data_IF_375420634390
#
_entry.id   IF_375420634390
#
_cell.length_a   1.000
_cell.length_b   1.000
_cell.length_c   1.000
_cell.angle_alpha   90.00
_cell.angle_beta   90.00
_cell.angle_gamma   90.00
#
_symmetry.space_group_name_H-M   'P 1'
#
loop_
_entity.id
_entity.type
_entity.pdbx_description
1 polymer ?
#
# COMPACT_ATOMS: atom_id res chain seq x y z
N UNK A 1 -16.74 5.85 25.40
CA UNK A 1 -17.37 7.46 25.60
C UNK A 1 -17.00 7.26 27.17
N UNK A 2 -15.65 8.05 27.55
CA UNK A 2 -15.14 8.02 28.81
C UNK A 2 -15.65 9.29 29.92
N UNK A 3 -16.39 9.74 29.18
CA UNK A 3 -17.41 10.79 29.54
C UNK A 3 -18.57 10.40 30.36
N UNK A 4 -19.43 11.40 31.17
CA UNK A 4 -20.69 11.42 31.31
C UNK A 4 -22.06 11.97 30.61
N UNK A 5 -21.22 11.99 29.51
CA UNK A 5 -22.35 12.90 28.69
C UNK A 5 -22.59 11.69 27.72
N UNK A 6 -24.10 10.91 26.92
CA UNK A 6 -24.35 10.69 25.98
C UNK A 6 -23.83 11.09 24.35
N UNK A 7 -22.56 10.34 24.04
CA UNK A 7 -22.80 10.85 22.46
C UNK A 7 -23.89 10.48 21.23
N UNK A 8 -24.09 11.09 20.57
CA UNK A 8 -25.28 11.00 19.48
C UNK A 8 -24.41 10.92 18.10
N UNK A 9 -24.43 10.41 17.06
CA UNK A 9 -24.27 10.59 15.72
C UNK A 9 -23.24 10.66 15.63
N UNK A 10 -22.96 9.74 16.32
CA UNK A 10 -21.09 9.28 16.17
C UNK A 10 -20.87 9.34 14.25
N UNK A 11 -19.81 10.00 14.05
CA UNK A 11 -19.49 9.21 12.20
C UNK A 11 -18.08 9.59 12.83
N UNK A 12 -17.36 8.42 12.07
CA UNK A 12 -16.01 8.72 11.45
C UNK A 12 -16.00 8.52 10.04
N UNK A 13 -15.01 9.84 9.85
CA UNK A 13 -14.58 10.32 8.48
C UNK A 13 -12.84 9.91 8.72
N UNK A 14 -12.11 9.43 7.18
CA UNK A 14 -11.30 8.73 6.88
C UNK A 14 -10.15 9.58 5.48
N UNK A 15 -9.68 10.55 5.03
CA UNK A 15 -9.29 10.88 3.80
C UNK A 15 -8.77 10.10 2.93
N UNK A 16 -8.02 8.66 3.42
CA UNK A 16 -7.40 7.46 2.44
C UNK A 16 -8.83 6.58 2.19
N UNK A 17 -9.78 6.51 3.22
CA UNK A 17 -10.77 5.13 3.01
C UNK A 17 -12.17 5.88 2.96
N UNK A 18 -13.23 4.92 2.63
CA UNK A 18 -14.16 5.38 2.39
C UNK A 18 -15.11 4.23 3.63
N UNK A 19 -14.97 5.22 4.68
CA UNK A 19 -15.45 3.97 6.06
C UNK A 19 -17.02 3.97 6.10
N UNK A 20 -17.02 2.65 6.00
CA UNK A 20 -18.40 1.95 6.22
C UNK A 20 -18.99 2.12 7.60
N UNK A 21 -20.36 2.08 7.93
CA UNK A 21 -20.55 1.93 9.37
C UNK A 21 -21.65 3.57 9.95
N UNK A 22 -22.00 3.39 10.94
CA UNK A 22 -22.67 4.91 11.82
C UNK A 22 -23.88 5.21 11.19
N UNK A 23 -24.37 6.37 11.47
CA UNK A 23 -23.80 6.99 13.01
C UNK A 23 -24.45 6.42 14.14
N UNK A 24 -23.66 5.79 15.14
CA UNK A 24 -24.17 5.67 16.44
C UNK A 24 -23.85 6.21 17.70
N UNK A 25 -24.68 5.65 18.74
CA UNK A 25 -25.19 6.87 19.72
C UNK A 25 -23.71 6.04 21.36
N UNK A 26 -23.22 6.60 21.55
CA UNK A 26 -21.93 6.04 23.24
C UNK A 26 -22.81 6.42 24.40
N UNK A 27 -23.49 5.75 25.32
CA UNK A 27 -24.00 5.72 26.63
C UNK A 27 -22.91 6.03 27.49
N UNK A 28 -22.63 6.59 28.40
CA UNK A 28 -21.36 7.39 29.36
C UNK A 28 -20.46 5.33 29.97
N UNK A 29 -19.58 5.56 29.53
CA UNK A 29 -18.78 4.09 29.94
C UNK A 29 -18.97 3.38 28.62
N UNK A 30 -19.58 3.38 27.67
CA UNK A 30 -19.52 2.02 26.64
C UNK A 30 -18.51 2.52 25.60
N UNK A 31 -18.32 1.43 25.21
CA UNK A 31 -17.04 1.65 23.83
C UNK A 31 -18.21 0.83 22.33
N UNK A 32 -17.38 1.13 21.61
CA UNK A 32 -17.90 0.63 20.18
C UNK A 32 -16.10 0.09 19.57
N UNK A 33 -16.73 -0.71 19.05
CA UNK A 33 -15.16 -1.67 18.09
C UNK A 33 -15.28 -2.11 16.66
N UNK A 34 -16.90 -2.29 16.52
CA UNK A 34 -17.61 -3.08 15.19
C UNK A 34 -17.99 -2.46 14.62
N UNK A 35 -18.92 -1.42 14.70
CA UNK A 35 -19.89 -0.33 13.78
C UNK A 35 -19.08 0.25 12.52
N UNK A 36 -17.67 0.54 12.62
CA UNK A 36 -17.42 1.43 11.87
C UNK A 36 -15.86 0.16 11.16
N UNK A 37 -16.29 0.29 10.13
CA UNK A 37 -14.78 -0.65 8.86
C UNK A 37 -14.49 0.16 7.85
N UNK A 38 -13.27 0.02 7.62
CA UNK A 38 -12.67 0.39 5.93
C UNK A 38 -11.90 -0.49 5.32
N UNK A 39 -11.25 -0.27 4.30
CA UNK A 39 -10.58 -1.12 3.86
C UNK A 39 -9.38 -0.31 2.68
N UNK A 40 -8.42 -0.12 2.47
CA UNK A 40 -7.40 0.97 2.46
C UNK A 40 -6.61 -0.22 1.00
N UNK A 41 -6.86 0.08 -0.36
CA UNK A 41 -6.08 -0.44 -1.08
C UNK A 41 -5.13 -0.47 -1.52
N UNK A 42 -3.71 -0.53 -1.17
CA UNK A 42 -2.31 -0.76 -1.54
C UNK A 42 -1.81 -0.15 -2.64
N UNK A 43 -1.29 1.03 -2.86
CA UNK A 43 -0.53 1.53 -4.08
C UNK A 43 0.97 0.94 -4.32
N UNK A 44 2.07 1.00 -5.69
CA UNK A 44 2.81 0.49 -5.95
C UNK A 44 3.86 2.11 -5.32
N UNK A 45 3.25 3.01 -5.44
CA UNK A 45 3.85 4.22 -4.27
C UNK A 45 4.24 3.73 -2.72
N UNK A 46 2.79 3.58 -1.84
CA UNK A 46 3.13 2.93 -0.79
C UNK A 46 4.22 1.84 -0.32
N UNK A 47 4.20 0.50 -0.99
CA UNK A 47 5.05 -0.34 -1.36
C UNK A 47 6.62 0.11 -1.28
N UNK A 48 6.95 1.30 -2.33
CA UNK A 48 8.03 1.68 -2.61
C UNK A 48 8.97 2.70 -1.24
N UNK A 49 7.80 3.29 -0.50
CA UNK A 49 7.46 4.44 0.54
C UNK A 49 7.81 3.30 1.90
N UNK A 50 7.48 1.79 1.91
CA UNK A 50 7.38 0.84 2.83
C UNK A 50 6.86 1.52 3.72
N UNK A 51 5.71 2.55 4.25
CA UNK A 51 4.81 2.36 5.35
C UNK A 51 3.38 3.34 4.41
N UNK A 52 2.74 3.14 4.68
CA UNK A 52 1.04 3.86 4.83
C UNK A 52 0.96 4.64 6.17
N UNK A 53 1.01 5.96 6.21
CA UNK A 53 0.61 6.65 7.26
C UNK A 53 -1.50 7.49 7.13
N UNK A 54 -2.15 6.61 7.95
CA UNK A 54 -3.21 7.04 7.79
C UNK A 54 -3.93 8.11 9.06
N UNK A 55 -4.36 8.58 8.64
CA UNK A 55 -5.72 9.72 10.08
C UNK A 55 -7.17 9.56 9.92
N UNK A 56 -7.59 9.00 10.83
CA UNK A 56 -9.03 8.78 10.91
C UNK A 56 -9.84 10.17 11.98
N UNK A 57 -10.51 10.09 11.84
CA UNK A 57 -11.45 11.71 12.66
C UNK A 57 -12.88 11.54 13.47
N UNK A 58 -13.47 11.35 14.43
CA UNK A 58 -14.74 11.14 15.19
C UNK A 58 -15.28 12.17 15.27
N UNK A 59 -16.53 12.71 15.22
CA UNK A 59 -17.37 13.12 15.40
C UNK A 59 -18.47 12.90 16.28
N UNK A 60 -19.06 13.98 16.69
CA UNK A 60 -20.29 13.36 17.52
C UNK A 60 -21.64 14.98 17.87
N UNK A 61 -22.65 14.96 17.67
CA UNK A 61 -23.46 16.43 18.07
C UNK A 61 -22.83 16.59 19.60
N UNK A 62 -22.30 16.13 20.86
CA UNK A 62 -22.12 16.68 21.70
C UNK A 62 -20.48 17.29 22.12
N UNK A 63 -19.77 17.07 21.21
CA UNK A 63 -18.44 17.58 20.56
C UNK A 63 -18.59 19.12 20.33
N UNK A 64 -17.94 19.92 21.07
CA UNK A 64 -17.51 21.13 20.74
C UNK A 64 -16.52 21.96 19.80
N UNK A 65 -15.44 20.84 19.58
CA UNK A 65 -14.18 21.06 18.67
C UNK A 65 -13.11 20.36 19.63
N UNK A 66 -12.04 19.86 18.87
CA UNK A 66 -12.14 18.92 18.03
C UNK A 66 -12.54 17.76 17.84
N UNK A 67 -13.23 17.29 16.95
CA UNK A 67 -13.22 15.72 16.35
C UNK A 67 -11.44 14.89 17.14
N UNK A 68 -12.18 14.13 17.60
CA UNK A 68 -11.04 13.28 18.11
C UNK A 68 -10.41 12.09 16.76
N UNK A 69 -9.01 13.11 16.39
CA UNK A 69 -7.80 12.32 15.62
C UNK A 69 -7.37 11.77 15.68
N UNK A 70 -7.16 10.32 15.65
CA UNK A 70 -6.10 9.09 15.92
C UNK A 70 -5.32 9.29 14.19
N UNK A 71 -3.62 9.16 14.41
CA UNK A 71 -2.79 8.60 12.99
C UNK A 71 -2.70 6.94 13.65
N UNK A 72 -2.19 6.53 12.46
CA UNK A 72 -1.60 5.10 12.26
C UNK A 72 -1.16 4.93 11.62
N UNK A 73 0.37 4.72 11.73
CA UNK A 73 1.60 3.85 10.73
C UNK A 73 1.11 2.69 10.97
N UNK A 74 1.64 2.40 9.29
CA UNK A 74 1.56 0.74 9.02
C UNK A 74 2.41 0.21 7.95
N UNK A 75 4.03 -0.21 8.88
CA UNK A 75 5.04 -0.31 8.19
C UNK A 75 4.73 -1.84 6.38
N UNK A 76 5.03 -1.73 5.74
CA UNK A 76 5.29 -2.63 4.56
C UNK A 76 6.50 -3.04 4.32
N UNK A 77 6.62 -4.84 4.38
CA UNK A 77 7.91 -4.99 4.17
C UNK A 77 8.73 -4.73 2.77
N UNK A 78 9.38 -4.66 2.43
CA UNK A 78 10.32 -4.93 0.84
C UNK A 78 10.90 -5.85 1.03
N UNK A 79 10.83 -6.19 -0.23
CA UNK A 79 11.77 -7.09 -0.65
C UNK A 79 12.80 -6.71 -2.36
N UNK A 80 13.23 -6.20 -2.23
CA UNK A 80 14.05 -5.93 -3.77
C UNK A 80 14.32 -7.19 -3.76
N UNK A 81 14.21 -7.56 -5.03
CA UNK A 81 14.51 -8.83 -6.25
C UNK A 81 14.91 -8.46 -7.77
N UNK A 82 15.96 -9.20 -8.31
CA UNK A 82 16.17 -9.09 -9.62
C UNK A 82 16.60 -10.21 -10.44
N UNK A 83 16.31 -10.24 -11.47
CA UNK A 83 16.70 -11.70 -12.68
C UNK A 83 17.30 -11.00 -13.64
N UNK A 84 18.11 -11.85 -13.62
CA UNK A 84 18.67 -11.37 -15.35
C UNK A 84 18.81 -12.38 -16.31
N UNK A 85 18.34 -12.63 -17.29
CA UNK A 85 18.88 -13.33 -18.41
C UNK A 85 19.87 -13.23 -20.14
N UNK A 86 20.81 -13.97 -20.19
CA UNK A 86 21.72 -13.60 -21.33
C UNK A 86 21.09 -14.73 -22.17
N UNK A 87 21.02 -14.39 -23.22
CA UNK A 87 21.26 -15.05 -24.83
C UNK A 87 21.93 -14.64 -25.41
N UNK A 88 22.84 -15.59 -26.26
CA UNK A 88 23.71 -15.77 -27.41
C UNK A 88 23.56 -15.71 -28.85
N UNK A 89 23.48 -14.91 -30.10
CA UNK A 89 23.04 -15.43 -31.27
C UNK A 89 24.93 -15.88 -31.93
N UNK A 90 25.06 -16.70 -32.03
CA UNK A 90 26.13 -16.84 -32.85
C UNK A 90 26.26 -15.78 -34.66
N UNK A 91 26.88 -14.87 -35.07
CA UNK A 91 26.73 -14.47 -36.19
C UNK A 91 28.12 -15.19 -37.18
N UNK A 92 27.48 -15.80 -38.21
CA UNK A 92 28.27 -16.70 -39.52
C UNK A 92 28.17 -15.66 -40.27
N UNK A 93 29.50 -14.57 -40.24
CA UNK A 93 29.51 -13.50 -40.96
C UNK A 93 29.58 -14.08 -42.85
N UNK A 94 30.55 -14.86 -43.21
CA UNK A 94 30.88 -15.41 -44.65
C UNK A 94 29.62 -16.53 -44.79
N UNK A 95 29.15 -17.48 -44.25
CA UNK A 95 27.99 -18.37 -43.87
C UNK A 95 28.40 -19.21 -44.35
N UNK A 96 29.26 -19.80 -44.07
CA UNK A 96 29.98 -20.92 -43.97
C UNK A 96 29.37 -22.26 -43.64
N UNK A 97 28.52 -21.95 -42.34
CA UNK A 97 28.40 -22.47 -41.12
C UNK A 97 29.03 -23.07 -40.06
N UNK A 98 30.61 -22.63 -40.03
CA UNK A 98 31.71 -23.31 -39.18
C UNK A 98 31.89 -21.60 -38.51
N UNK A 99 32.80 -21.83 -37.38
CA UNK A 99 33.26 -20.79 -36.15
C UNK A 99 34.65 -20.39 -36.60
N UNK A 100 34.89 -19.29 -37.29
CA UNK A 100 35.72 -18.49 -37.13
C UNK A 100 36.88 -17.56 -36.62
N UNK A 101 38.01 -17.18 -36.22
CA UNK A 101 38.10 -15.72 -36.34
C UNK A 101 38.30 -14.96 -36.82
N UNK A 102 37.52 -14.14 -36.10
CA UNK A 102 37.00 -12.69 -36.82
C UNK A 102 35.73 -12.27 -36.69
N UNK A 103 34.53 -13.50 -36.41
CA UNK A 103 33.48 -13.76 -36.47
C UNK A 103 32.93 -13.37 -34.80
N UNK A 104 31.09 -12.91 -34.93
CA UNK A 104 30.75 -12.30 -33.46
C UNK A 104 29.75 -13.19 -33.18
N UNK A 105 29.61 -12.27 -31.96
CA UNK A 105 28.30 -13.29 -30.95
C UNK A 105 27.49 -12.35 -30.30
N UNK A 106 26.11 -11.87 -31.08
CA UNK A 106 25.36 -10.84 -30.40
C UNK A 106 24.78 -11.34 -29.34
N UNK A 107 24.85 -10.52 -27.90
CA UNK A 107 23.80 -10.58 -27.08
C UNK A 107 22.61 -9.71 -26.79
N UNK A 108 21.34 -10.77 -26.09
CA UNK A 108 21.08 -9.65 -25.13
C UNK A 108 20.50 -10.27 -24.14
N UNK A 109 20.34 -9.46 -23.17
CA UNK A 109 20.07 -9.08 -21.40
C UNK A 109 18.46 -8.81 -21.88
N UNK A 110 18.44 -9.33 -20.64
CA UNK A 110 17.19 -8.85 -20.19
C UNK A 110 17.00 -9.37 -18.83
N UNK A 111 16.31 -7.99 -17.91
CA UNK A 111 16.33 -8.16 -16.73
C UNK A 111 14.86 -7.56 -16.23
N UNK A 112 14.46 -8.48 -15.17
CA UNK A 112 13.53 -8.48 -14.73
C UNK A 112 13.62 -7.98 -13.00
N UNK A 113 12.42 -7.12 -12.97
CA UNK A 113 12.18 -6.85 -11.20
C UNK A 113 11.11 -7.72 -10.74
N UNK A 114 11.66 -8.89 -9.73
CA UNK A 114 11.05 -9.87 -9.34
C UNK A 114 10.68 -9.89 -7.73
N UNK A 115 11.52 -8.34 -7.28
CA UNK A 115 10.93 -8.14 -5.84
C UNK A 115 9.46 -6.85 -5.71
N UNK A 116 8.96 -6.88 -4.48
CA UNK A 116 7.93 -5.91 -4.67
C UNK A 116 8.60 -4.34 -4.54
N UNK A 117 9.78 -3.81 -4.82
CA UNK A 117 9.99 -2.54 -4.79
C UNK A 117 11.04 -2.10 -6.17
#
# INVERSE_FOLDING_TARGET
>A
NTGNVTLNNITVTDPMVSVNGGPINLAPGASDNTSFTATYTLTQADVDSGQVDNIATADADELTDPEDSNNETTPLTQNPAMTIAKAGSFNDENGNGYAEAGETISYTFSLTNTGNV
#
